data_IF_604523501431
#
_entry.id   IF_604523501431
#
_cell.length_a   1.000
_cell.length_b   1.000
_cell.length_c   1.000
_cell.angle_alpha   90.00
_cell.angle_beta   90.00
_cell.angle_gamma   90.00
#
_symmetry.space_group_name_H-M   'P 1'
#
loop_
_entity.id
_entity.type
_entity.pdbx_description
1 polymer ?
#
# COMPACT_ATOMS: atom_id res chain seq x y z
N UNK A 1 -58.91 3.92 28.82
CA UNK A 1 -57.72 4.17 28.18
C UNK A 1 -57.51 4.38 27.08
N UNK A 2 -57.05 5.53 26.65
CA UNK A 2 -56.35 6.20 25.56
C UNK A 2 -55.04 6.14 25.86
N UNK A 3 -54.13 5.68 24.48
CA UNK A 3 -53.08 6.08 24.50
C UNK A 3 -52.40 7.19 23.26
N UNK A 4 -51.98 8.34 24.03
CA UNK A 4 -50.87 9.19 23.16
C UNK A 4 -49.74 8.99 23.00
N UNK A 5 -49.62 8.79 21.59
CA UNK A 5 -47.88 8.97 21.49
C UNK A 5 -47.35 10.73 21.16
N UNK A 6 -46.50 10.70 22.18
CA UNK A 6 -46.18 12.42 22.34
C UNK A 6 -44.46 12.34 21.66
N UNK A 7 -44.31 13.39 20.66
CA UNK A 7 -43.48 13.42 19.45
C UNK A 7 -42.65 14.72 20.08
N UNK A 8 -41.41 14.33 20.56
CA UNK A 8 -40.60 15.52 20.95
C UNK A 8 -38.86 15.25 20.28
N UNK A 9 -38.13 16.38 20.56
CA UNK A 9 -36.87 16.17 19.58
C UNK A 9 -36.27 15.34 20.62
N UNK A 10 -36.64 14.22 21.58
CA UNK A 10 -35.78 13.13 22.00
C UNK A 10 -36.43 11.68 21.27
N UNK A 11 -37.24 11.92 20.76
CA UNK A 11 -38.01 10.86 19.68
C UNK A 11 -40.00 10.63 20.14
N UNK A 12 -40.01 9.23 19.86
CA UNK A 12 -41.87 9.27 19.86
C UNK A 12 -41.68 8.27 21.12
N UNK A 13 -42.83 9.28 22.21
CA UNK A 13 -42.54 7.88 23.72
C UNK A 13 -44.45 8.17 23.63
N UNK A 14 -45.03 6.53 24.23
CA UNK A 14 -46.50 6.50 24.69
C UNK A 14 -46.75 6.83 26.00
N UNK A 15 -47.68 7.62 26.37
CA UNK A 15 -48.43 8.03 27.53
C UNK A 15 -50.18 7.17 27.55
N UNK A 16 -50.33 6.33 28.69
CA UNK A 16 -51.50 5.89 28.79
C UNK A 16 -52.17 6.90 29.52
N UNK A 17 -53.56 7.59 29.41
CA UNK A 17 -54.52 7.98 29.76
C UNK A 17 -55.64 7.42 30.29
N UNK A 18 -55.92 7.27 31.74
CA UNK A 18 -56.58 6.26 32.02
C UNK A 18 -58.34 7.27 31.90
N UNK A 19 -58.29 8.58 32.14
CA UNK A 19 -59.21 9.04 31.81
C UNK A 19 -59.84 9.42 30.84
N UNK A 20 -60.96 9.45 29.82
CA UNK A 20 -61.12 10.00 28.51
C UNK A 20 -61.36 11.25 28.65
N UNK A 21 -62.02 12.24 30.21
CA UNK A 21 -62.24 13.62 30.32
C UNK A 21 -60.90 14.74 31.03
N UNK A 22 -59.90 13.99 31.06
CA UNK A 22 -58.62 14.42 31.44
C UNK A 22 -58.34 16.19 30.29
N UNK A 23 -58.13 16.82 31.54
CA UNK A 23 -57.43 17.92 30.88
C UNK A 23 -55.95 17.99 29.72
N UNK A 24 -55.78 19.23 29.35
CA UNK A 24 -54.47 19.65 29.26
C UNK A 24 -53.06 19.45 30.43
N UNK A 25 -54.23 19.99 31.40
CA UNK A 25 -53.34 20.16 32.91
C UNK A 25 -52.81 18.97 33.27
N UNK A 26 -53.37 18.22 33.05
CA UNK A 26 -53.41 16.58 33.46
C UNK A 26 -51.86 15.50 32.85
N UNK A 27 -52.67 15.90 31.35
CA UNK A 27 -51.89 15.67 29.92
C UNK A 27 -50.12 16.34 30.55
N UNK A 28 -50.23 16.89 30.98
CA UNK A 28 -48.69 18.17 31.13
C UNK A 28 -48.26 17.74 32.41
N UNK A 29 -49.27 17.56 33.84
CA UNK A 29 -48.55 16.41 34.74
C UNK A 29 -48.36 15.22 34.25
N UNK A 30 -48.76 14.34 33.53
CA UNK A 30 -48.51 13.12 32.89
C UNK A 30 -47.11 13.14 32.50
N UNK A 31 -46.75 13.86 31.15
CA UNK A 31 -45.72 14.19 30.75
C UNK A 31 -44.41 14.58 31.92
N UNK A 32 -44.59 15.13 33.14
CA UNK A 32 -43.87 15.62 34.04
C UNK A 32 -43.25 14.66 34.81
N UNK A 33 -44.38 13.37 35.01
CA UNK A 33 -43.97 12.03 35.86
C UNK A 33 -43.76 11.08 35.51
N UNK A 34 -43.95 11.16 34.26
CA UNK A 34 -43.36 9.98 33.38
C UNK A 34 -42.09 10.34 31.97
N UNK A 35 -42.14 11.51 31.46
CA UNK A 35 -41.16 11.91 30.71
C UNK A 35 -39.74 12.92 31.35
N UNK A 36 -40.41 13.31 32.60
CA UNK A 36 -39.47 14.44 33.20
C UNK A 36 -39.28 15.67 32.46
N UNK A 37 -39.76 16.01 32.13
CA UNK A 37 -40.42 17.42 31.38
C UNK A 37 -40.64 18.29 32.27
N UNK A 38 -40.28 19.56 32.49
CA UNK A 38 -41.33 20.51 33.74
C UNK A 38 -42.11 21.05 33.10
N UNK A 39 -43.83 21.10 33.90
CA UNK A 39 -44.49 21.67 33.24
C UNK A 39 -44.05 22.92 32.58
N UNK A 40 -43.63 24.32 33.13
CA UNK A 40 -43.32 25.64 32.90
C UNK A 40 -42.68 25.76 31.26
N UNK A 41 -41.68 24.45 30.78
CA UNK A 41 -40.85 24.53 29.98
C UNK A 41 -41.67 23.82 28.63
N UNK A 42 -42.71 23.09 29.07
CA UNK A 42 -44.06 22.25 28.28
C UNK A 42 -44.96 23.27 27.08
N UNK A 43 -44.69 23.64 25.89
CA UNK A 43 -45.66 23.59 24.63
C UNK A 43 -45.89 22.95 23.91
N UNK A 44 -47.00 22.71 24.22
CA UNK A 44 -47.86 21.21 23.46
C UNK A 44 -48.41 22.08 22.07
N UNK A 45 -48.56 20.72 21.10
CA UNK A 45 -49.43 21.11 19.86
C UNK A 45 -49.75 20.04 19.12
N UNK A 46 -51.42 19.80 18.81
CA UNK A 46 -51.69 18.96 17.37
C UNK A 46 -50.64 19.15 16.22
N UNK A 47 -49.96 20.35 15.96
CA UNK A 47 -49.61 21.07 14.82
C UNK A 47 -47.86 20.41 15.07
N UNK A 48 -47.26 19.53 13.59
CA UNK A 48 -45.93 19.03 13.39
C UNK A 48 -45.07 20.26 13.50
N UNK A 49 -45.14 21.73 12.77
CA UNK A 49 -44.71 22.65 13.01
C UNK A 49 -43.96 22.72 14.19
N UNK A 50 -44.31 22.38 15.68
CA UNK A 50 -44.06 23.06 16.74
C UNK A 50 -42.38 22.75 16.97
N UNK A 51 -41.97 21.37 16.27
CA UNK A 51 -41.04 21.09 16.43
C UNK A 51 -39.73 21.59 15.54
N UNK A 52 -39.96 22.56 14.66
CA UNK A 52 -38.93 23.26 13.70
C UNK A 52 -39.23 24.49 14.55
N UNK A 53 -39.65 25.05 15.45
CA UNK A 53 -39.73 26.52 15.84
C UNK A 53 -38.29 26.06 16.61
N UNK A 54 -37.72 27.57 16.14
CA UNK A 54 -36.02 27.64 17.21
C UNK A 54 -35.90 29.30 18.17
N UNK A 55 -36.89 30.04 18.10
CA UNK A 55 -37.17 30.57 18.80
C UNK A 55 -38.24 30.82 19.81
N UNK A 56 -38.57 31.63 21.24
CA UNK A 56 -39.38 31.40 21.71
C UNK A 56 -40.55 31.84 21.26
N UNK A 57 -40.44 33.53 20.18
CA UNK A 57 -41.62 33.69 19.57
C UNK A 57 -41.94 32.78 18.76
N UNK A 58 -41.67 31.90 18.43
CA UNK A 58 -42.01 31.01 17.02
C UNK A 58 -43.05 29.47 18.05
N UNK A 59 -42.55 29.41 19.38
CA UNK A 59 -43.43 28.39 20.20
C UNK A 59 -44.38 29.12 20.87
N UNK A 60 -44.82 30.42 20.99
CA UNK A 60 -45.93 31.04 21.19
C UNK A 60 -46.83 31.21 20.24
N UNK A 61 -46.38 30.99 18.89
CA UNK A 61 -47.58 30.76 18.20
C UNK A 61 -48.65 29.35 18.34
N UNK A 62 -47.90 28.51 19.29
CA UNK A 62 -48.78 27.41 18.80
C UNK A 62 -49.65 27.43 20.40
N UNK A 63 -50.64 28.20 20.26
CA UNK A 63 -51.88 28.41 21.38
C UNK A 63 -52.84 27.01 21.38
N UNK A 64 -52.90 26.16 20.62
CA UNK A 64 -54.29 25.03 20.49
C UNK A 64 -54.24 24.37 22.04
N UNK A 65 -53.22 24.06 22.76
CA UNK A 65 -53.00 23.57 23.45
C UNK A 65 -52.45 24.30 25.15
N UNK A 66 -52.31 25.60 25.15
CA UNK A 66 -51.98 26.10 25.92
C UNK A 66 -53.17 26.21 26.96
N UNK A 67 -54.85 26.39 27.12
CA UNK A 67 -54.92 26.56 28.09
C UNK A 67 -55.22 24.94 28.72
N UNK A 68 -54.72 24.79 30.03
CA UNK A 68 -54.43 23.48 30.47
C UNK A 68 -56.12 22.97 31.70
N UNK A 69 -56.94 24.10 31.30
CA UNK A 69 -58.73 23.54 31.38
C UNK A 69 -59.37 22.99 30.25
N UNK A 70 -58.56 22.91 29.07
CA UNK A 70 -59.30 22.41 28.10
C UNK A 70 -59.13 20.89 27.95
N UNK A 71 -60.59 20.00 27.84
CA UNK A 71 -60.51 18.74 27.84
C UNK A 71 -59.69 17.87 26.30
N UNK A 72 -59.07 16.77 26.83
CA UNK A 72 -58.15 16.28 25.69
C UNK A 72 -59.26 15.56 24.55
N UNK A 73 -60.46 15.89 24.83
CA UNK A 73 -61.69 15.32 24.00
C UNK A 73 -61.68 16.40 23.12
N UNK A 74 -61.49 18.07 23.36
CA UNK A 74 -61.58 18.56 21.70
C UNK A 74 -60.85 18.93 20.88
N UNK A 75 -59.62 17.84 20.96
CA UNK A 75 -58.86 17.87 19.94
C UNK A 75 -58.95 16.91 18.67
N UNK A 76 -60.43 15.87 18.65
CA UNK A 76 -60.34 15.10 17.86
C UNK A 76 -59.49 13.63 18.33
N UNK A 77 -58.58 13.27 19.16
CA UNK A 77 -57.48 12.73 19.71
C UNK A 77 -58.28 11.29 19.92
N UNK A 78 -57.81 9.83 18.55
CA UNK A 78 -57.67 8.76 19.27
C UNK A 78 -57.01 8.25 19.74
N UNK A 79 -56.91 6.92 19.75
CA UNK A 79 -55.96 5.91 20.59
C UNK A 79 -54.82 5.67 19.33
N UNK A 80 -53.79 6.31 19.41
CA UNK A 80 -52.53 6.16 19.17
C UNK A 80 -52.51 7.87 18.17
N UNK A 81 -53.21 8.77 18.56
CA UNK A 81 -52.77 10.04 18.06
C UNK A 81 -51.67 10.54 18.74
N UNK A 82 -50.83 11.29 17.51
CA UNK A 82 -49.71 11.84 17.99
C UNK A 82 -50.01 13.53 18.65
N UNK A 83 -49.08 13.85 19.59
CA UNK A 83 -49.17 15.51 20.25
C UNK A 83 -47.71 15.50 20.37
N UNK A 84 -47.31 16.78 19.69
CA UNK A 84 -45.77 17.36 19.31
C UNK A 84 -45.76 18.32 21.33
N UNK A 85 -44.76 17.95 21.65
CA UNK A 85 -43.78 18.43 22.76
C UNK A 85 -42.73 19.00 22.08
N UNK A 86 -42.57 20.70 22.70
CA UNK A 86 -41.66 21.16 22.77
C UNK A 86 -41.39 21.73 24.15
N UNK A 87 -39.94 21.28 24.30
CA UNK A 87 -39.04 22.18 25.68
C UNK A 87 -37.87 22.77 25.55
N UNK A 88 -37.30 23.45 26.44
CA UNK A 88 -36.00 23.53 26.60
C UNK A 88 -35.14 22.78 27.49
N UNK A 89 -33.95 22.53 27.34
CA UNK A 89 -33.23 21.85 28.43
C UNK A 89 -33.11 20.14 28.14
N UNK A 90 -31.42 19.44 28.48
CA UNK A 90 -31.31 17.91 28.59
C UNK A 90 -32.55 17.55 29.36
N UNK A 91 -32.67 16.10 28.75
CA UNK A 91 -33.26 15.25 29.32
C UNK A 91 -32.62 13.80 29.58
N UNK A 92 -32.53 13.08 30.41
CA UNK A 92 -32.43 11.31 30.33
C UNK A 92 -33.09 10.88 29.94
N UNK A 93 -33.29 10.50 28.39
CA UNK A 93 -34.41 9.38 27.84
C UNK A 93 -33.96 7.84 28.52
N UNK A 94 -35.01 7.15 28.79
CA UNK A 94 -34.96 5.28 29.00
C UNK A 94 -34.53 4.93 28.05
N UNK A 95 -32.94 4.70 27.73
CA UNK A 95 -32.52 3.97 26.45
C UNK A 95 -33.26 2.84 26.17
N UNK A 96 -33.25 2.64 24.27
CA UNK A 96 -33.84 2.07 23.71
C UNK A 96 -32.02 1.16 23.00
N UNK A 97 -32.23 0.36 22.84
CA UNK A 97 -30.38 -0.52 22.36
C UNK A 97 -29.82 0.72 21.61
N UNK A 98 -28.69 0.39 21.31
CA UNK A 98 -28.07 1.23 20.54
C UNK A 98 -28.34 0.56 19.37
N UNK A 99 -28.81 1.75 18.32
CA UNK A 99 -28.98 1.56 17.00
C UNK A 99 -27.66 1.81 16.51
N UNK A 100 -27.28 0.85 15.87
CA UNK A 100 -26.06 1.00 14.73
C UNK A 100 -26.41 0.67 13.52
N UNK A 101 -26.40 1.94 13.20
CA UNK A 101 -27.16 2.24 11.81
C UNK A 101 -26.09 1.53 10.64
N UNK A 102 -27.21 0.42 10.48
CA UNK A 102 -26.87 -0.63 9.09
C UNK A 102 -27.32 0.06 7.61
N UNK A 103 -26.24 1.68 6.97
CA UNK A 103 -26.69 1.66 5.90
C UNK A 103 -26.87 2.95 5.96
N UNK A 104 -26.56 3.94 5.04
CA UNK A 104 -26.09 4.77 3.57
C UNK A 104 -27.31 5.72 3.78
N UNK A 105 -28.62 5.81 4.00
CA UNK A 105 -29.92 6.68 4.07
C UNK A 105 -29.53 8.14 5.15
N UNK A 106 -29.15 8.75 4.69
CA UNK A 106 -29.54 10.21 5.16
C UNK A 106 -28.27 10.66 5.86
N UNK A 107 -26.83 10.12 5.83
CA UNK A 107 -25.72 10.91 6.14
C UNK A 107 -25.14 11.88 5.65
N UNK A 108 -25.20 13.12 6.11
CA UNK A 108 -24.15 14.23 5.34
C UNK A 108 -23.08 13.40 5.06
N UNK A 109 -23.03 13.28 3.29
CA UNK A 109 -21.81 13.22 2.92
C UNK A 109 -20.41 14.06 3.40
N UNK A 110 -19.48 13.61 3.91
CA UNK A 110 -18.25 14.65 4.55
C UNK A 110 -17.75 14.36 2.98
N UNK A 111 -16.76 15.74 2.51
CA UNK A 111 -15.46 15.53 1.83
C UNK A 111 -14.67 13.85 1.63
N UNK A 112 -14.40 13.69 2.73
CA UNK A 112 -13.84 12.51 3.04
C UNK A 112 -14.52 11.18 2.20
N UNK A 113 -15.38 11.25 2.51
CA UNK A 113 -16.98 10.46 2.09
C UNK A 113 -17.11 10.34 0.46
N UNK A 114 -16.69 11.73 -0.18
CA UNK A 114 -16.96 12.03 -1.17
C UNK A 114 -15.46 11.46 -1.89
N UNK A 115 -14.36 11.45 -1.38
CA UNK A 115 -13.14 10.87 -1.95
C UNK A 115 -12.58 10.01 -1.93
N UNK A 116 -13.12 9.22 -0.80
CA UNK A 116 -13.70 7.65 -0.40
C UNK A 116 -13.57 7.03 -2.10
N UNK A 117 -15.28 7.91 -2.31
CA UNK A 117 -15.92 7.30 -3.14
C UNK A 117 -15.30 7.34 -4.63
N UNK A 118 -14.44 8.07 -4.66
CA UNK A 118 -13.70 8.61 -6.11
C UNK A 118 -11.91 7.58 -5.88
N UNK A 119 -11.74 6.85 -4.41
CA UNK A 119 -10.70 5.91 -4.61
C UNK A 119 -11.40 4.80 -4.46
N UNK A 120 -11.88 4.03 -5.80
CA UNK A 120 -12.05 2.42 -5.38
C UNK A 120 -10.45 1.84 -5.95
N UNK A 121 -10.66 0.68 -5.07
CA UNK A 121 -9.57 -0.83 -5.54
C UNK A 121 -10.09 -1.52 -6.40
N UNK A 122 -9.72 -1.92 -7.44
CA UNK A 122 -10.01 -3.36 -7.84
C UNK A 122 -8.63 -3.78 -8.97
N UNK A 123 -9.29 -5.22 -9.13
CA UNK A 123 -7.79 -5.75 -9.64
C UNK A 123 -7.68 -5.18 -11.17
N UNK A 124 -6.31 -5.60 -10.98
CA UNK A 124 -6.22 -5.13 -12.41
C UNK A 124 -5.83 -6.43 -13.46
N UNK A 125 -5.97 -6.75 -14.30
CA UNK A 125 -5.95 -8.01 -14.75
C UNK A 125 -4.08 -8.05 -15.84
N UNK A 126 -4.14 -7.02 -16.23
CA UNK A 126 -3.05 -6.94 -16.99
C UNK A 126 -1.77 -6.40 -16.64
N UNK A 127 -0.52 -6.53 -16.78
CA UNK A 127 0.62 -5.93 -16.30
C UNK A 127 0.83 -4.93 -17.79
N UNK A 128 1.66 -3.85 -17.34
CA UNK A 128 2.44 -2.91 -18.55
C UNK A 128 3.60 -3.97 -18.91
N UNK A 129 4.20 -4.45 -18.12
CA UNK A 129 5.10 -5.47 -18.66
C UNK A 129 4.69 -7.07 -19.13
N UNK A 130 4.59 -6.61 -20.88
CA UNK A 130 4.02 -8.19 -20.77
C UNK A 130 5.27 -9.60 -20.77
N UNK A 131 6.46 -9.46 -20.42
CA UNK A 131 7.06 -10.57 -19.75
C UNK A 131 8.35 -9.92 -19.49
N UNK A 132 8.57 -10.85 -17.78
CA UNK A 132 10.12 -10.48 -18.12
C UNK A 132 10.85 -11.43 -18.03
N UNK A 133 12.20 -11.39 -18.72
CA UNK A 133 13.26 -12.23 -19.17
C UNK A 133 14.13 -12.25 -18.03
N UNK A 134 15.33 -13.04 -17.59
CA UNK A 134 16.29 -12.99 -16.47
C UNK A 134 17.41 -13.43 -17.16
N UNK A 135 18.66 -13.13 -16.98
CA UNK A 135 20.21 -13.76 -17.47
C UNK A 135 20.02 -14.75 -17.01
N UNK A 136 20.45 -16.11 -17.13
CA UNK A 136 20.45 -17.36 -16.31
C UNK A 136 21.43 -17.21 -15.31
N UNK A 137 22.69 -16.64 -15.83
CA UNK A 137 24.20 -17.21 -15.36
C UNK A 137 23.46 -15.77 -13.85
N UNK A 138 22.98 -14.21 -14.06
CA UNK A 138 23.29 -13.08 -12.79
C UNK A 138 22.04 -13.70 -12.03
N UNK A 139 20.76 -14.61 -12.64
CA UNK A 139 19.48 -15.06 -11.62
C UNK A 139 20.01 -15.95 -10.59
N UNK A 140 20.75 -17.10 -11.57
CA UNK A 140 21.96 -18.17 -10.45
C UNK A 140 22.95 -17.87 -9.99
N UNK A 141 23.71 -16.70 -9.79
CA UNK A 141 24.59 -16.03 -8.81
C UNK A 141 23.84 -15.21 -7.73
N UNK A 142 22.68 -14.78 -8.05
CA UNK A 142 22.10 -14.15 -7.23
C UNK A 142 21.12 -15.57 -6.24
N UNK A 143 20.66 -16.08 -6.76
CA UNK A 143 19.59 -17.84 -5.88
C UNK A 143 21.16 -18.34 -5.08
N UNK A 144 22.33 -18.63 -5.64
CA UNK A 144 23.14 -19.20 -5.43
C UNK A 144 23.26 -18.37 -4.16
N UNK A 145 24.16 -17.54 -4.11
CA UNK A 145 24.27 -16.73 -2.59
C UNK A 145 23.12 -17.09 -1.68
N UNK A 146 22.14 -16.25 -1.94
CA UNK A 146 20.79 -16.16 -0.81
C UNK A 146 20.46 -17.79 -0.66
N UNK A 147 20.94 -18.81 -1.53
CA UNK A 147 20.63 -20.22 -1.11
C UNK A 147 21.71 -20.66 0.03
N UNK A 148 22.90 -21.09 -0.77
CA UNK A 148 23.96 -21.42 -0.09
C UNK A 148 24.92 -20.84 1.27
N UNK A 149 24.96 -19.08 1.01
CA UNK A 149 25.36 -18.34 2.19
C UNK A 149 24.24 -17.80 3.51
N UNK A 150 23.05 -17.54 2.88
CA UNK A 150 22.01 -17.33 3.14
C UNK A 150 20.72 -17.94 3.64
N UNK A 151 20.66 -19.43 3.43
CA UNK A 151 20.03 -20.36 3.51
C UNK A 151 18.30 -19.66 3.77
N UNK A 152 17.88 -18.95 3.08
CA UNK A 152 17.11 -18.06 3.39
C UNK A 152 16.49 -17.64 4.80
N UNK A 153 17.68 -17.11 5.47
CA UNK A 153 17.34 -17.06 6.76
C UNK A 153 17.14 -15.42 7.04
N UNK A 154 17.30 -14.66 6.33
CA UNK A 154 17.47 -13.28 5.97
C UNK A 154 17.27 -12.55 4.75
N UNK A 155 16.16 -11.41 4.48
CA UNK A 155 16.24 -10.95 3.71
C UNK A 155 17.35 -9.98 2.39
N UNK A 156 17.37 -10.57 1.12
CA UNK A 156 18.90 -10.00 0.37
C UNK A 156 17.49 -9.27 -1.14
N UNK A 157 17.92 -8.20 -1.42
CA UNK A 157 17.92 -7.62 -2.79
C UNK A 157 18.42 -6.75 -3.40
N UNK A 158 18.20 -6.50 -4.93
CA UNK A 158 19.03 -5.94 -5.27
C UNK A 158 18.24 -5.07 -7.25
N UNK A 159 18.86 -4.18 -7.58
CA UNK A 159 17.67 -3.23 -8.95
C UNK A 159 18.67 -4.37 -9.96
N UNK A 160 17.65 -3.88 -11.05
CA UNK A 160 17.15 -5.22 -11.60
C UNK A 160 17.78 -4.14 -12.80
N UNK A 161 18.69 -4.22 -13.94
CA UNK A 161 18.73 -3.42 -14.96
C UNK A 161 19.23 -4.02 -16.22
N UNK A 162 18.75 -3.54 -17.08
CA UNK A 162 18.68 -4.50 -18.53
C UNK A 162 17.73 -3.52 -19.70
N UNK A 163 17.11 -4.19 -20.85
CA UNK A 163 16.58 -3.55 -21.56
C UNK A 163 14.89 -3.39 -21.67
N UNK A 164 14.31 -2.68 -22.04
CA UNK A 164 12.67 -2.94 -22.35
C UNK A 164 12.20 -2.72 -23.75
N UNK A 165 11.83 -3.62 -24.33
CA UNK A 165 11.35 -3.61 -25.86
C UNK A 165 9.95 -2.92 -26.13
N UNK A 166 10.05 -2.02 -27.21
CA UNK A 166 8.52 -1.74 -27.20
C UNK A 166 7.26 -2.32 -27.28
N UNK A 167 7.23 -3.72 -27.12
CA UNK A 167 6.32 -4.50 -27.06
C UNK A 167 5.95 -4.54 -25.81
N UNK A 168 6.60 -4.43 -24.37
CA UNK A 168 6.84 -3.92 -23.07
C UNK A 168 7.46 -5.26 -22.22
N UNK A 169 8.37 -6.15 -23.38
CA UNK A 169 9.02 -6.82 -22.41
C UNK A 169 10.57 -6.44 -22.25
N UNK A 170 10.41 -6.75 -20.61
CA UNK A 170 11.59 -6.44 -20.21
C UNK A 170 12.95 -7.81 -19.84
N UNK A 171 14.26 -7.08 -20.21
CA UNK A 171 15.25 -8.34 -20.10
C UNK A 171 15.89 -7.51 -18.80
N UNK A 172 16.32 -8.42 -18.18
CA UNK A 172 17.45 -8.21 -17.15
C UNK A 172 18.41 -8.88 -17.45
N UNK A 173 19.83 -8.11 -17.65
CA UNK A 173 21.14 -8.93 -17.39
C UNK A 173 22.10 -8.76 -16.41
N UNK A 174 22.12 -8.13 -15.77
CA UNK A 174 22.87 -7.87 -14.52
C UNK A 174 21.42 -7.22 -13.04
N UNK A 175 22.36 -7.49 -12.13
CA UNK A 175 21.49 -6.88 -10.73
C UNK A 175 22.65 -6.29 -9.94
N UNK A 176 22.07 -5.10 -9.45
CA UNK A 176 22.90 -4.74 -8.52
C UNK A 176 22.67 -4.46 -7.24
N UNK A 177 23.28 -5.09 -6.06
CA UNK A 177 23.36 -5.17 -4.91
C UNK A 177 23.57 -4.13 -3.93
N UNK A 178 22.70 -2.96 -3.77
CA UNK A 178 23.10 -2.22 -3.11
C UNK A 178 23.57 -2.95 -1.27
N UNK A 179 24.61 -1.63 -0.32
CA UNK A 179 24.48 -2.32 0.75
C UNK A 179 23.31 -1.94 1.18
N UNK A 180 23.39 -3.12 1.92
CA UNK A 180 21.68 -3.49 2.99
C UNK A 180 21.64 -4.21 3.94
N UNK A 181 20.88 -4.18 4.76
CA UNK A 181 20.43 -4.73 5.67
C UNK A 181 19.26 -5.35 5.99
N UNK A 182 19.09 -7.15 5.94
CA UNK A 182 18.30 -8.05 6.16
C UNK A 182 17.87 -8.34 7.55
N UNK A 183 16.60 -8.31 7.55
CA UNK A 183 16.65 -9.70 8.73
C UNK A 183 15.89 -10.20 8.58
N UNK A 184 14.71 -10.82 9.08
CA UNK A 184 13.76 -12.16 8.66
C UNK A 184 12.56 -11.33 8.04
N UNK A 185 12.31 -10.67 8.52
CA UNK A 185 10.56 -9.89 8.10
C UNK A 185 11.12 -8.74 6.98
N UNK A 186 11.96 -8.04 7.04
CA UNK A 186 12.22 -6.33 6.96
C UNK A 186 13.88 -6.39 6.02
N UNK A 187 14.09 -5.81 4.67
CA UNK A 187 15.17 -5.77 4.37
C UNK A 187 15.24 -3.86 4.15
N UNK A 188 16.37 -3.42 4.56
CA UNK A 188 16.45 -2.36 4.41
C UNK A 188 17.85 -2.01 3.80
N UNK A 189 17.21 -1.11 2.31
CA UNK A 189 18.71 -1.01 1.70
C UNK A 189 19.07 0.63 1.91
N UNK A 190 20.44 0.22 1.86
CA UNK A 190 21.11 1.69 2.72
C UNK A 190 21.67 1.91 1.30
N UNK A 191 21.43 2.73 0.57
CA UNK A 191 21.06 3.51 -0.82
C UNK A 191 22.29 4.24 -0.56
N UNK A 192 23.48 4.31 -1.53
CA UNK A 192 24.46 5.13 -1.68
C UNK A 192 24.65 5.73 -2.99
N UNK A 193 24.12 6.97 -2.82
CA UNK A 193 24.15 8.13 -4.13
C UNK A 193 25.25 8.01 -5.11
N UNK A 194 26.62 7.67 -3.87
CA UNK A 194 27.88 8.00 -4.70
C UNK A 194 28.18 6.95 -5.84
N UNK A 195 28.03 5.45 -4.75
CA UNK A 195 28.37 4.50 -5.86
C UNK A 195 27.15 3.95 -7.02
N UNK A 196 25.82 4.67 -6.75
CA UNK A 196 24.81 3.94 -7.41
C UNK A 196 25.27 5.20 -8.60
N UNK A 197 25.64 6.43 -9.15
CA UNK A 197 26.30 7.11 -10.34
C UNK A 197 26.99 6.18 -10.69
N UNK A 198 27.53 5.65 -10.45
CA UNK A 198 28.60 4.29 -11.03
C UNK A 198 28.05 3.58 -11.99
N UNK A 199 26.75 2.70 -11.14
CA UNK A 199 26.12 2.12 -11.52
C UNK A 199 24.91 2.45 -12.45
N UNK A 200 25.21 3.86 -12.53
CA UNK A 200 23.86 4.44 -13.49
C UNK A 200 24.53 4.69 -14.98
N UNK A 201 25.94 5.26 -14.52
CA UNK A 201 26.88 5.59 -15.69
C UNK A 201 27.48 4.22 -16.23
N UNK A 202 27.63 3.06 -16.12
CA UNK A 202 27.59 1.56 -16.43
C UNK A 202 26.78 1.21 -17.01
N UNK A 203 25.16 1.24 -16.47
CA UNK A 203 24.40 0.65 -17.31
C UNK A 203 23.76 1.83 -18.92
N UNK A 204 24.39 3.41 -18.52
CA UNK A 204 23.68 4.08 -19.66
C UNK A 204 25.28 3.68 -20.96
N UNK A 205 26.53 3.11 -20.42
CA UNK A 205 26.79 2.82 -21.32
C UNK A 205 26.58 1.89 -21.74
N UNK A 206 26.40 0.94 -20.94
CA UNK A 206 25.67 -0.67 -21.48
C UNK A 206 24.31 -0.61 -22.46
N UNK A 207 24.06 1.00 -22.71
CA UNK A 207 22.47 0.73 -23.38
C UNK A 207 21.48 0.43 -22.31
N UNK A 208 21.54 0.17 -21.16
CA UNK A 208 21.23 -0.54 -19.97
C UNK A 208 20.03 0.99 -19.44
N UNK A 209 18.89 0.12 -18.70
CA UNK A 209 18.99 1.14 -17.27
C UNK A 209 17.93 0.04 -16.22
N UNK A 210 17.78 0.94 -15.43
CA UNK A 210 17.10 0.54 -13.94
C UNK A 210 15.57 0.02 -14.45
N UNK A 211 15.28 -1.27 -14.64
CA UNK A 211 13.99 -1.91 -15.08
C UNK A 211 13.31 -2.87 -13.82
N UNK A 212 13.73 -2.88 -12.77
CA UNK A 212 13.14 -3.68 -11.34
C UNK A 212 13.88 -2.93 -10.06
N UNK A 213 13.33 -4.44 -9.36
CA UNK A 213 13.69 -4.80 -8.00
C UNK A 213 13.86 -5.83 -7.64
N UNK A 214 14.29 -7.23 -7.16
CA UNK A 214 14.31 -8.34 -7.19
C UNK A 214 14.25 -8.27 -5.42
N UNK A 215 13.92 -8.89 -4.59
CA UNK A 215 13.83 -9.70 -3.27
C UNK A 215 13.78 -10.90 -3.02
N UNK A 216 14.32 -11.19 -1.22
CA UNK A 216 13.86 -12.60 -1.31
C UNK A 216 12.85 -12.54 -0.44
N UNK A 217 11.91 -13.54 0.26
CA UNK A 217 11.25 -14.07 0.68
C UNK A 217 12.10 -15.66 2.19
N UNK A 218 12.17 -14.59 3.15
CA UNK A 218 12.72 -15.66 4.03
C UNK A 218 12.22 -17.41 4.12
N UNK A 219 12.51 -18.07 5.18
CA UNK A 219 11.77 -19.28 5.33
C UNK A 219 11.19 -20.16 6.62
N UNK A 220 11.12 -18.51 7.42
CA UNK A 220 10.21 -18.59 8.55
C UNK A 220 8.72 -17.39 8.21
N UNK A 221 8.97 -16.95 7.42
CA UNK A 221 7.52 -16.03 6.95
C UNK A 221 6.55 -16.90 6.28
N UNK A 222 5.77 -17.01 7.74
CA UNK A 222 4.38 -18.17 7.33
C UNK A 222 3.39 -17.49 6.06
N UNK A 223 3.63 -18.47 5.42
CA UNK A 223 3.02 -17.89 3.63
C UNK A 223 1.31 -18.38 3.78
N UNK A 224 0.55 -18.83 4.40
CA UNK A 224 -0.35 -19.63 4.11
C UNK A 224 -1.44 -19.37 3.60
N UNK A 225 -1.73 -17.58 3.16
CA UNK A 225 -2.65 -16.88 3.28
C UNK A 225 -2.24 -15.80 2.42
N UNK A 226 -1.10 -15.14 1.95
CA UNK A 226 -0.39 -14.38 0.73
C UNK A 226 0.44 -14.17 0.37
N UNK A 227 0.81 -13.59 -1.16
CA UNK A 227 2.11 -13.65 -1.48
C UNK A 227 2.89 -12.68 -1.10
N UNK A 228 2.81 -11.35 -0.95
CA UNK A 228 3.98 -10.23 -0.37
C UNK A 228 2.68 -9.85 0.61
N UNK A 229 3.92 -9.58 1.73
CA UNK A 229 3.30 -8.68 2.89
C UNK A 229 3.08 -7.21 2.98
N UNK A 230 2.67 -6.75 3.88
CA UNK A 230 2.16 -5.39 3.69
C UNK A 230 3.55 -3.96 3.82
N UNK A 231 4.86 -4.82 4.17
CA UNK A 231 6.16 -3.98 4.33
C UNK A 231 6.80 -4.34 2.90
N UNK A 232 6.61 -5.33 2.69
CA UNK A 232 7.08 -5.93 0.70
C UNK A 232 6.15 -5.11 -0.22
N UNK A 233 4.99 -5.12 0.11
CA UNK A 233 4.00 -3.86 -0.61
C UNK A 233 4.49 -2.91 -0.42
N UNK A 234 5.09 -2.03 0.57
CA UNK A 234 5.34 -1.00 0.65
C UNK A 234 6.55 -0.44 0.02
N UNK A 235 7.60 -1.55 0.19
CA UNK A 235 8.28 -1.03 -0.62
C UNK A 235 8.57 -1.34 -1.93
N UNK A 236 8.14 -2.49 -2.35
CA UNK A 236 7.91 -2.86 -3.99
C UNK A 236 7.55 -0.95 -4.79
N UNK A 237 5.90 -0.89 -3.97
CA UNK A 237 5.58 0.33 -4.56
C UNK A 237 6.00 1.70 -4.72
N UNK A 238 7.11 1.67 -3.09
CA UNK A 238 7.89 3.07 -3.21
C UNK A 238 8.64 2.93 -4.35
N UNK A 239 9.84 1.40 -4.46
CA UNK A 239 10.63 1.50 -5.61
C UNK A 239 10.37 1.76 -7.22
N UNK A 240 9.37 0.94 -7.24
CA UNK A 240 8.11 1.40 -8.46
C UNK A 240 7.62 3.15 -8.24
N UNK A 241 7.29 3.51 -7.63
CA UNK A 241 6.74 4.74 -7.52
C UNK A 241 8.02 6.41 -7.89
N UNK A 242 8.95 5.56 -7.58
CA UNK A 242 10.58 6.46 -7.75
C UNK A 242 10.64 5.93 -9.31
N UNK A 243 10.35 5.10 -9.99
CA UNK A 243 10.87 4.95 -11.20
C UNK A 243 9.81 5.47 -12.04
N UNK A 244 9.66 6.18 -13.30
CA UNK A 244 9.12 6.60 -14.32
C UNK A 244 8.30 5.51 -14.90
N UNK A 245 8.93 4.04 -15.05
CA UNK A 245 8.86 3.17 -16.07
C UNK A 245 7.99 2.52 -15.82
N UNK A 246 6.63 2.55 -16.99
CA UNK A 246 5.38 1.47 -17.02
C UNK A 246 5.57 0.35 -16.37
N UNK A 247 7.11 -0.63 -17.16
CA UNK A 247 6.94 -1.97 -17.30
C UNK A 247 7.78 -2.59 -15.96
N UNK A 248 8.05 -1.50 -15.15
CA UNK A 248 8.60 -2.02 -13.99
C UNK A 248 8.12 -3.27 -13.20
N UNK A 249 9.42 -4.41 -13.35
CA UNK A 249 9.12 -5.44 -12.59
C UNK A 249 9.62 -5.53 -10.96
N UNK A 250 9.02 -5.68 -9.97
CA UNK A 250 9.28 -6.69 -8.44
C UNK A 250 9.15 -8.50 -8.60
N UNK A 251 10.20 -8.51 -8.82
CA UNK A 251 11.04 -9.95 -8.92
C UNK A 251 10.56 -10.56 -7.37
N UNK A 252 10.22 -11.59 -6.77
CA UNK A 252 10.49 -12.07 -5.51
C UNK A 252 10.99 -14.01 -5.61
N UNK A 253 11.98 -13.98 -5.17
CA UNK A 253 12.85 -14.87 -4.70
C UNK A 253 12.57 -15.90 -3.37
N UNK A 254 11.87 -17.25 -3.74
CA UNK A 254 11.64 -17.71 -2.49
C UNK A 254 12.05 -19.17 -2.72
N UNK A 255 12.18 -19.89 -1.58
CA UNK A 255 12.44 -21.47 -1.23
C UNK A 255 10.72 -22.08 -1.21
N UNK A 256 10.65 -23.06 -2.01
CA UNK A 256 9.60 -24.20 -2.49
C UNK A 256 9.68 -25.37 -1.98
N UNK A 257 8.77 -26.25 -1.01
CA UNK A 257 9.54 -27.34 -1.21
C UNK A 257 8.80 -28.08 -2.14
N UNK A 258 9.35 -28.90 -2.53
CA UNK A 258 8.62 -29.88 -3.89
C UNK A 258 7.90 -31.06 -3.91
N UNK A 259 7.46 -31.92 -4.53
CA UNK A 259 6.46 -32.83 -4.01
C UNK A 259 7.26 -33.87 -3.37
N UNK A 260 8.51 -34.46 -3.58
CA UNK A 260 9.62 -35.23 -2.98
C UNK A 260 9.96 -34.79 -1.93
N UNK A 261 9.87 -33.88 -1.45
CA UNK A 261 10.25 -33.27 -0.58
C UNK A 261 11.76 -32.10 -0.14
N UNK A 262 12.36 -33.06 -1.13
CA UNK A 262 13.18 -31.43 -1.75
C UNK A 262 12.94 -29.91 -1.49
N UNK A 263 14.01 -29.22 -1.32
CA UNK A 263 13.22 -27.83 -1.82
C UNK A 263 14.33 -27.25 -2.82
N UNK A 264 13.78 -26.41 -3.64
CA UNK A 264 13.71 -25.26 -5.04
C UNK A 264 13.27 -24.13 -4.52
N UNK A 265 14.32 -23.61 -5.50
CA UNK A 265 14.46 -21.57 -5.56
C UNK A 265 13.75 -21.80 -6.64
N UNK A 266 12.55 -20.57 -5.99
CA UNK A 266 11.58 -19.95 -7.36
C UNK A 266 11.22 -18.71 -7.19
N UNK A 267 11.07 -18.24 -8.16
CA UNK A 267 10.65 -17.09 -8.73
C UNK A 267 9.41 -16.83 -9.15
N UNK A 268 9.05 -15.53 -8.63
CA UNK A 268 8.08 -14.54 -9.15
C UNK A 268 8.36 -13.44 -9.63
N UNK A 269 7.27 -13.13 -10.12
CA UNK A 269 7.32 -11.76 -10.94
C UNK A 269 6.26 -11.20 -11.47
N UNK A 270 6.21 -9.87 -10.21
CA UNK A 270 4.55 -9.02 -10.33
C UNK A 270 5.01 -7.48 -11.02
N UNK A 271 4.18 -6.82 -11.54
CA UNK A 271 4.09 -5.73 -11.45
C UNK A 271 3.05 -5.11 -9.94
N UNK A 272 3.69 -3.71 -9.76
CA UNK A 272 2.86 -2.78 -8.90
C UNK A 272 1.50 -2.06 -9.60
N UNK A 273 0.18 -2.68 -8.94
CA UNK A 273 -0.88 -1.99 -9.98
C UNK A 273 -0.92 -0.78 -9.96
N UNK A 274 -1.78 0.08 -11.18
CA UNK A 274 -1.72 1.82 -11.37
C UNK A 274 -2.64 2.27 -10.24
N UNK A 275 -3.42 1.20 -9.31
CA UNK A 275 -4.00 2.10 -8.43
C UNK A 275 -3.12 1.86 -7.02
N UNK A 276 -1.91 0.78 -7.01
CA UNK A 276 -1.30 0.89 -5.96
C UNK A 276 -0.33 1.93 -5.57
N UNK A 277 -0.11 2.37 -6.89
CA UNK A 277 1.00 3.76 -7.37
C UNK A 277 0.73 4.54 -6.72
N UNK A 278 -0.69 4.82 -7.66
CA UNK A 278 -1.69 5.99 -7.28
C UNK A 278 -1.64 6.16 -5.89
N UNK A 279 -2.26 5.36 -5.14
CA UNK A 279 -2.48 5.43 -3.65
C UNK A 279 -1.42 5.63 -2.64
N UNK A 280 -0.43 5.06 -3.46
CA UNK A 280 1.29 5.38 -2.83
C UNK A 280 1.87 7.05 -2.89
N UNK A 281 1.42 7.42 -4.40
CA UNK A 281 2.36 8.59 -4.78
C UNK A 281 0.77 9.75 -3.99
N UNK A 282 -0.34 9.74 -3.82
CA UNK A 282 -1.18 10.35 -3.50
C UNK A 282 -1.19 10.35 -1.65
N UNK A 283 0.00 9.41 -1.29
CA UNK A 283 -0.30 9.42 0.06
C UNK A 283 -0.59 8.99 1.21
N UNK A 284 -1.70 7.90 0.40
CA UNK A 284 -2.58 7.22 1.23
C UNK A 284 -2.23 6.27 2.41
N UNK A 285 -1.29 5.18 2.03
CA UNK A 285 -0.67 4.20 2.92
C UNK A 285 -0.11 4.99 4.17
N UNK A 286 -0.80 3.72 5.14
CA UNK A 286 -0.07 4.21 6.63
C UNK A 286 1.38 3.47 6.48
N UNK A 287 2.09 4.17 6.49
CA UNK A 287 3.75 4.10 5.83
C UNK A 287 4.39 3.49 7.61
N UNK A 288 3.80 3.67 8.93
CA UNK A 288 4.02 2.54 9.76
C UNK A 288 3.76 1.70 10.59
N UNK A 289 3.73 0.71 10.33
CA UNK A 289 3.12 -0.42 9.68
C UNK A 289 3.08 -1.23 11.74
N UNK A 290 2.21 -0.62 12.47
CA UNK A 290 1.94 -1.53 13.49
C UNK A 290 2.14 -3.25 13.98
N UNK A 291 2.49 -3.20 15.30
CA UNK A 291 2.80 -4.49 15.82
C UNK A 291 1.42 -5.28 15.95
N UNK A 292 1.57 -6.90 15.28
CA UNK A 292 0.60 -7.26 15.21
C UNK A 292 -0.81 -7.18 13.97
N UNK A 293 -0.17 -6.30 13.05
CA UNK A 293 -1.05 -5.82 12.11
C UNK A 293 -1.10 -7.36 11.13
N UNK A 294 -2.10 -7.71 10.29
CA UNK A 294 -1.80 -9.01 9.54
C UNK A 294 -1.37 -8.38 8.24
N UNK A 295 0.05 -9.10 8.06
CA UNK A 295 1.01 -9.07 6.77
C UNK A 295 -0.05 -8.60 5.88
N UNK A 296 -1.03 -9.50 5.69
CA UNK A 296 -1.66 -9.77 3.93
C UNK A 296 -2.75 -8.68 3.89
N UNK A 297 -2.52 -7.86 5.08
CA UNK A 297 -3.18 -6.31 5.00
C UNK A 297 -2.52 -4.81 4.92
N UNK A 298 -2.44 -4.12 3.62
CA UNK A 298 -2.48 -2.62 3.87
C UNK A 298 -3.55 -1.99 4.20
N UNK A 299 -2.96 -1.01 4.85
CA UNK A 299 -3.82 -0.25 5.69
C UNK A 299 -3.58 1.60 5.04
N UNK A 300 -4.75 1.67 5.09
CA UNK A 300 -4.89 3.34 4.40
C UNK A 300 -5.27 3.97 5.79
N UNK A 301 -4.82 5.28 5.40
CA UNK A 301 -5.02 6.83 6.35
C UNK A 301 -6.57 7.11 6.13
N UNK A 302 -7.07 6.65 5.08
CA UNK A 302 -8.74 7.56 4.26
C UNK A 302 -9.15 6.33 4.20
N UNK A 303 -11.21 5.94 4.37
CA UNK A 303 -11.28 4.76 3.65
C UNK A 303 -11.53 4.35 2.08
N UNK A 304 -11.29 3.54 1.65
CA UNK A 304 -11.39 3.19 -0.12
C UNK A 304 -12.33 2.29 -0.45
N UNK A 305 -13.08 2.31 -1.24
CA UNK A 305 -13.69 1.21 -1.64
C UNK A 305 -13.26 -0.36 -2.53
N UNK A 306 -13.20 -1.07 -1.70
CA UNK A 306 -13.09 -2.58 -1.95
C UNK A 306 -14.51 -3.27 -2.66
N UNK A 307 -14.95 -3.41 -3.46
CA UNK A 307 -15.60 -4.24 -4.42
C UNK A 307 -17.27 -2.93 -3.95
N UNK A 308 -17.64 -3.28 -3.04
CA UNK A 308 -19.21 -2.45 -2.51
C UNK A 308 -18.91 -2.31 -1.00
N UNK A 309 -17.60 -2.51 -0.41
CA UNK A 309 -17.24 -2.13 1.04
C UNK A 309 -16.24 -0.76 1.36
N UNK A 310 -16.48 0.29 1.95
CA UNK A 310 -15.74 1.24 2.60
C UNK A 310 -14.41 0.30 3.37
N UNK A 311 -13.58 0.39 3.63
CA UNK A 311 -12.55 0.20 4.18
C UNK A 311 -11.27 0.76 4.29
N UNK A 312 -10.27 0.44 5.34
CA UNK A 312 -9.11 1.03 5.02
C UNK A 312 -8.01 0.25 5.83
N UNK A 313 -8.19 -1.61 5.47
CA UNK A 313 -7.42 -2.62 5.32
C UNK A 313 -7.73 -2.87 3.88
N UNK A 314 -7.16 -3.21 3.20
CA UNK A 314 -6.77 -3.59 1.33
C UNK A 314 -5.82 -4.67 1.47
N UNK A 315 -6.52 -6.23 1.14
CA UNK A 315 -5.83 -7.42 0.90
C UNK A 315 -5.11 -6.97 -0.14
N UNK A 316 -3.30 -7.35 0.02
CA UNK A 316 -2.66 -7.04 -0.80
C UNK A 316 -2.36 -7.82 -1.84
N UNK A 317 -2.91 -8.84 -2.53
CA UNK A 317 -3.59 -9.33 -3.35
C UNK A 317 -4.13 -8.49 -4.76
N UNK A 318 -4.52 -7.69 -4.07
CA UNK A 318 -5.34 -5.93 -5.15
C UNK A 318 -4.39 -5.57 -5.46
N UNK A 319 -2.94 -5.67 -5.16
CA UNK A 319 -1.73 -4.62 -5.46
C UNK A 319 -0.78 -5.56 -6.71
N UNK A 320 -1.58 -6.46 -6.69
CA UNK A 320 -0.20 -7.52 -7.42
C UNK A 320 -0.89 -7.48 -9.08
N UNK A 321 -0.14 -7.85 -9.78
CA UNK A 321 -0.46 -7.81 -11.29
C UNK A 321 0.94 -8.83 -11.25
N UNK A 322 0.38 -10.17 -12.09
CA UNK A 322 1.83 -11.39 -12.30
C UNK A 322 2.15 -10.90 -13.31
N UNK A 323 3.29 -11.53 -14.04
CA UNK A 323 4.50 -11.17 -14.71
C UNK A 323 4.83 -12.68 -15.49
N UNK A 324 4.69 -12.49 -16.52
CA UNK A 324 5.43 -13.68 -17.32
C UNK A 324 6.79 -13.83 -17.05
N UNK A 325 7.77 -15.12 -16.54
CA UNK A 325 8.69 -14.97 -16.21
C UNK A 325 9.41 -16.28 -17.71
N UNK A 326 10.29 -15.71 -18.24
CA UNK A 326 11.32 -16.26 -19.23
C UNK A 326 12.80 -16.03 -18.51
N UNK A 327 13.61 -16.94 -19.64
CA UNK A 327 15.36 -16.73 -19.26
C UNK A 327 15.60 -16.71 -20.68
N UNK A 328 17.05 -15.50 -20.26
CA UNK A 328 18.07 -15.39 -22.16
C UNK A 328 19.74 -15.89 -21.15
N UNK A 329 20.00 -15.79 -22.49
CA UNK A 329 21.78 -15.67 -22.13
C UNK A 329 22.21 -13.82 -22.99
N UNK A 330 22.59 -13.13 -21.64
CA UNK A 330 22.49 -11.94 -21.98
C UNK A 330 24.02 -11.63 -22.49
N UNK A 331 24.73 -10.72 -22.88
CA UNK A 331 26.31 -10.03 -22.99
C UNK A 331 27.48 -9.70 -22.33
N UNK A 332 26.75 -9.94 -21.10
CA UNK A 332 27.46 -9.66 -20.20
C UNK A 332 28.29 -11.39 -19.26
N UNK A 333 29.09 -11.38 -18.56
CA UNK A 333 29.70 -12.53 -17.96
C UNK A 333 29.08 -12.12 -16.20
N UNK A 334 29.17 -12.76 -15.69
CA UNK A 334 28.71 -13.10 -13.91
C UNK A 334 29.50 -13.77 -13.49
N UNK A 335 30.10 -13.73 -13.51
CA UNK A 335 31.96 -14.56 -12.94
C UNK A 335 32.65 -14.05 -11.48
N UNK A 336 32.49 -12.51 -11.86
CA UNK A 336 33.17 -11.73 -10.78
C UNK A 336 32.68 -11.66 -9.43
N UNK A 337 33.36 -11.55 -8.60
CA UNK A 337 32.55 -10.76 -7.17
C UNK A 337 31.70 -9.93 -7.33
N UNK A 338 30.70 -10.30 -6.47
CA UNK A 338 29.44 -8.88 -6.22
C UNK A 338 29.53 -8.57 -5.10
N UNK A 339 29.45 -6.82 -5.11
CA UNK A 339 29.58 -6.40 -4.00
C UNK A 339 28.86 -6.05 -3.02
N UNK A 340 28.55 -5.84 -1.78
CA UNK A 340 27.94 -5.95 -0.98
C UNK A 340 27.53 -6.96 -0.17
N UNK A 341 28.24 -8.13 -0.33
CA UNK A 341 28.08 -9.60 0.05
C UNK A 341 29.01 -9.88 1.62
N UNK A 342 28.87 -10.78 1.68
CA UNK A 342 29.70 -11.23 3.28
C UNK A 342 31.29 -11.04 3.10
N UNK A 343 31.58 -11.36 1.52
CA UNK A 343 33.50 -11.48 0.96
C UNK A 343 33.43 -10.26 0.33
N UNK A 344 33.95 -9.21 0.82
CA UNK A 344 34.45 -8.02 0.03
C UNK A 344 35.06 -8.69 -0.98
N UNK A 345 34.64 -7.89 -2.35
CA UNK A 345 35.58 -7.54 -3.65
C UNK A 345 36.79 -6.87 -3.69
N UNK A 346 38.20 -7.40 -3.72
CA UNK A 346 39.38 -7.72 -3.56
C UNK A 346 40.19 -7.13 -4.92
N UNK A 347 41.47 -6.14 -5.15
CA UNK A 347 42.03 -6.12 -6.22
C UNK A 347 42.60 -7.59 -6.38
N UNK A 348 42.67 -8.32 -5.93
CA UNK A 348 43.65 -9.59 -6.01
C UNK A 348 42.30 -10.58 -6.34
N UNK A 349 41.04 -10.13 -6.73
CA UNK A 349 39.71 -10.99 -7.42
C UNK A 349 39.92 -10.52 -8.70
N UNK A 350 40.34 -9.23 -9.09
CA UNK A 350 40.98 -8.75 -10.66
C UNK A 350 41.89 -9.44 -10.69
N UNK A 351 43.00 -9.37 -10.30
CA UNK A 351 43.82 -10.27 -10.95
C UNK A 351 43.74 -11.52 -11.29
N UNK A 352 43.07 -12.37 -10.69
CA UNK A 352 42.95 -13.69 -10.63
C UNK A 352 41.73 -14.23 -11.74
N UNK A 353 41.03 -12.99 -11.55
CA UNK A 353 40.14 -12.90 -12.99
C UNK A 353 40.35 -12.48 -14.06
N UNK A 354 41.18 -11.15 -14.73
CA UNK A 354 42.16 -11.70 -15.96
C UNK A 354 42.89 -12.45 -16.21
N UNK A 355 43.71 -13.33 -15.19
CA UNK A 355 44.41 -14.26 -15.19
C UNK A 355 43.49 -16.00 -15.97
N UNK A 356 42.55 -15.82 -15.18
CA UNK A 356 41.78 -16.49 -15.60
C UNK A 356 40.82 -16.44 -16.87
N UNK A 357 40.90 -15.21 -17.47
CA UNK A 357 40.10 -14.83 -18.84
C UNK A 357 41.35 -14.32 -19.62
N UNK A 358 42.47 -14.85 -19.56
CA UNK A 358 43.59 -14.02 -20.16
C UNK A 358 43.97 -14.71 -21.42
N UNK A 359 43.06 -15.93 -21.94
CA UNK A 359 42.81 -16.62 -23.34
C UNK A 359 41.74 -15.82 -24.19
N UNK A 360 41.05 -14.93 -23.64
CA UNK A 360 39.86 -14.35 -24.27
C UNK A 360 40.59 -13.00 -24.95
N UNK A 361 39.76 -12.03 -25.76
CA UNK A 361 39.93 -10.32 -26.08
C UNK A 361 39.78 -9.89 -24.66
N UNK A 362 40.67 -8.97 -24.80
CA UNK A 362 40.48 -7.65 -23.58
C UNK A 362 38.98 -7.40 -22.81
N UNK A 363 38.84 -6.93 -24.32
CA UNK A 363 36.96 -6.56 -23.93
C UNK A 363 36.21 -7.83 -23.50
N UNK A 364 36.46 -9.10 -23.65
CA UNK A 364 35.58 -10.02 -23.49
C UNK A 364 35.92 -10.18 -21.91
N UNK A 365 36.96 -9.83 -21.34
CA UNK A 365 38.16 -10.28 -19.70
C UNK A 365 37.31 -9.20 -18.70
N UNK A 366 36.83 -8.04 -19.62
CA UNK A 366 36.05 -6.86 -18.64
C UNK A 366 34.62 -6.74 -19.02
N UNK A 367 34.04 -7.74 -19.55
CA UNK A 367 32.38 -7.76 -20.16
C UNK A 367 32.06 -8.60 -18.72
N UNK A 368 31.79 -7.71 -17.65
CA UNK A 368 31.69 -7.87 -16.53
C UNK A 368 30.84 -6.90 -15.32
N UNK A 369 29.76 -6.74 -15.46
CA UNK A 369 29.26 -5.71 -14.33
C UNK A 369 29.79 -5.48 -13.06
N UNK A 370 29.73 -6.51 -12.52
CA UNK A 370 30.55 -6.16 -11.08
C UNK A 370 32.30 -5.67 -10.75
N UNK A 371 32.83 -6.29 -12.28
CA UNK A 371 34.26 -5.82 -12.55
C UNK A 371 33.96 -4.23 -12.79
N UNK A 372 33.37 -4.47 -13.88
CA UNK A 372 32.83 -2.76 -14.16
C UNK A 372 33.34 -1.56 -12.72
N UNK A 373 31.84 -1.72 -12.25
CA UNK A 373 31.84 -1.08 -10.59
C UNK A 373 33.26 -1.61 -9.76
N UNK A 374 34.05 -2.34 -9.84
CA UNK A 374 35.04 -2.34 -9.33
C UNK A 374 36.40 -1.01 -10.13
N UNK A 375 36.12 -1.28 -11.42
CA UNK A 375 37.07 -0.13 -11.99
C UNK A 375 36.76 1.22 -12.20
N UNK A 376 35.14 1.42 -11.72
CA UNK A 376 34.83 2.85 -11.75
C UNK A 376 35.20 3.70 -10.97
N UNK A 377 35.54 3.22 -9.82
CA UNK A 377 35.96 3.49 -8.43
C UNK A 377 37.17 4.62 -8.79
N UNK A 378 38.24 4.20 -9.88
CA UNK A 378 39.73 4.79 -9.96
C UNK A 378 39.41 5.26 -11.02
N UNK A 379 38.47 5.60 -12.26
CA UNK A 379 38.26 5.98 -12.90
C UNK A 379 36.91 7.04 -13.12
N UNK A 380 37.35 8.65 -14.18
CA UNK A 380 36.48 9.31 -13.95
C UNK A 380 34.92 9.22 -15.14
N UNK A 381 33.99 9.03 -14.25
CA UNK A 381 32.71 9.08 -14.23
C UNK A 381 32.37 9.33 -15.56
N UNK A 382 32.27 10.38 -15.95
CA UNK A 382 31.94 11.39 -17.30
C UNK A 382 32.67 10.82 -18.24
N UNK A 383 33.93 9.94 -18.49
CA UNK A 383 34.37 10.41 -19.68
C UNK A 383 35.17 8.58 -19.60
N UNK A 384 35.57 7.98 -18.80
CA UNK A 384 36.46 6.40 -18.86
C UNK A 384 35.37 5.39 -18.72
N UNK A 385 34.08 5.66 -17.63
CA UNK A 385 33.67 5.10 -17.30
C UNK A 385 32.34 4.42 -18.79
N UNK A 386 31.68 5.68 -18.95
CA UNK A 386 30.88 5.52 -20.20
C UNK A 386 31.81 5.07 -21.85
N UNK A 387 33.03 5.52 -22.06
CA UNK A 387 33.54 5.09 -22.90
C UNK A 387 34.70 3.23 -22.72
N UNK A 388 34.72 2.78 -21.56
CA UNK A 388 34.92 1.09 -21.29
C UNK A 388 33.44 0.29 -21.52
N UNK A 389 32.05 1.58 -21.31
CA UNK A 389 31.11 0.69 -20.95
C UNK A 389 30.91 0.51 -22.76
N UNK A 390 31.08 1.33 -23.28
CA UNK A 390 30.97 1.49 -24.78
C UNK A 390 31.41 0.16 -25.47
N UNK A 391 32.91 0.33 -25.03
CA UNK A 391 33.69 -0.75 -25.74
C UNK A 391 33.20 -2.41 -25.37
N UNK A 392 32.25 -2.30 -24.34
CA UNK A 392 31.90 -3.36 -24.12
C UNK A 392 30.42 -3.85 -24.90
N UNK A 393 29.86 -2.68 -24.88
CA UNK A 393 28.67 -3.15 -25.85
C UNK A 393 28.79 -3.46 -27.11
N UNK A 394 29.48 -2.77 -27.89
CA UNK A 394 30.30 -2.75 -29.08
C UNK A 394 31.39 -3.67 -29.17
N UNK A 395 31.47 -4.97 -28.57
CA UNK A 395 32.86 -5.64 -28.56
C UNK A 395 33.94 -5.21 -29.26
N UNK A 396 34.04 -3.99 -28.96
CA UNK A 396 35.48 -3.31 -29.63
C UNK A 396 36.91 -3.31 -28.99
N UNK A 397 37.97 -3.13 -29.87
CA UNK A 397 39.18 -2.90 -29.17
C UNK A 397 39.26 -2.00 -28.11
N UNK A 398 39.31 -2.10 -26.62
CA UNK A 398 39.23 -1.36 -25.51
C UNK A 398 41.02 -0.45 -25.86
N UNK A 399 41.34 0.57 -25.95
CA UNK A 399 42.42 1.80 -25.87
C UNK A 399 43.46 0.82 -25.18
N UNK A 400 44.47 0.60 -25.64
CA UNK A 400 45.77 0.68 -25.17
C UNK A 400 46.04 0.96 -23.25
N UNK A 401 45.69 2.48 -23.04
CA UNK A 401 45.77 3.24 -21.94
C UNK A 401 45.02 2.87 -21.03
N UNK A 402 44.07 2.25 -21.56
CA UNK A 402 42.68 1.39 -20.16
C UNK A 402 43.57 0.02 -19.85
N UNK A 403 43.72 -0.62 -21.09
CA UNK A 403 44.52 -1.97 -21.10
C UNK A 403 45.66 -1.62 -19.62
N UNK A 404 46.55 -1.17 -20.25
CA UNK A 404 47.86 -1.09 -19.02
C UNK A 404 47.08 -0.13 -17.66
N UNK A 405 46.39 0.46 -17.80
CA UNK A 405 46.15 1.10 -15.93
C UNK A 405 45.25 0.10 -15.25
N UNK A 406 44.44 -0.99 -15.72
CA UNK A 406 43.61 -2.07 -15.55
C UNK A 406 44.68 -3.22 -15.11
N UNK A 407 45.61 -3.81 -16.07
CA UNK A 407 46.64 -4.41 -15.57
C UNK A 407 47.52 -4.06 -14.40
N UNK A 408 47.81 -2.55 -14.33
CA UNK A 408 48.41 -2.18 -14.05
C UNK A 408 47.97 -1.84 -11.84
N UNK A 409 46.50 -2.09 -12.36
CA UNK A 409 45.50 -1.88 -10.64
C UNK A 409 45.82 -3.10 -10.71
N UNK A 410 45.45 -4.50 -10.98
CA UNK A 410 45.60 -5.80 -10.67
C UNK A 410 47.06 -6.08 -10.44
N UNK A 411 47.97 -5.66 -11.17
CA UNK A 411 49.54 -6.21 -10.66
C UNK A 411 49.65 -5.68 -8.96
N UNK A 412 48.99 -4.68 -8.59
CA UNK A 412 49.47 -3.42 -7.58
C UNK A 412 49.17 -4.44 -6.19
N UNK A 413 48.01 -6.01 -6.19
CA UNK A 413 47.84 -7.11 -4.71
C UNK A 413 48.30 -7.82 -4.68
#
# INVERSE_FOLDING_TARGET
>A
MLVLRIRSRDGLERLKIDNPQSTIGELKSLIESQLRVPIQSQTLSTNQNLLLAKTPDDLSRFTDMSNPRTPISSFNLTHGSIIYLAYEGERTVAGGPPVHPSGSFGKKMTMDDLIAKQMRVTRQENPHCELVSFDRDTANAFQHYVNETLAFAVKRGGFMYGTVSPEGKVEVDFMYEPPQQGTEGNLILLRDPHEERFVEAIAVGLGMRRVGFIFTQTISQDKKDYTMSNAEILQAVELHGESDLKEWVTAVVKLEVNEDGGADVHFEAFQMSDMCIRLFKEGWFETVIPEGLDPKLSRMKKDVVVGVKDTKEVDNDFFLVVVKIFDHQGPLSSTFPIENRKVPVTMKALRNHLDKAKSLPFVKRISDFHLLLLLARFLDINADVPALAECVLTQSAVPEGYQLLIESMASTS
#
